data_IF_037465922945
#
_entry.id   IF_037465922945
#
_cell.length_a   1.000
_cell.length_b   1.000
_cell.length_c   1.000
_cell.angle_alpha   90.00
_cell.angle_beta   90.00
_cell.angle_gamma   90.00
#
_symmetry.space_group_name_H-M   'P 1'
#
loop_
_entity.id
_entity.type
_entity.pdbx_description
1 polymer ?
#
# COMPACT_ATOMS: atom_id res chain seq x y z
N UNK A 1 -2.13 -12.81 -4.73
CA UNK A 1 -0.71 -13.16 -4.70
C UNK A 1 -0.87 -14.67 -4.68
N UNK A 2 0.00 -15.37 -5.66
CA UNK A 2 -0.35 -16.36 -5.80
C UNK A 2 1.25 -17.28 -5.14
N UNK A 3 1.34 -18.64 -4.85
CA UNK A 3 2.74 -19.37 -4.49
C UNK A 3 3.55 -19.27 -4.81
N UNK A 4 3.72 -18.55 -6.25
CA UNK A 4 4.37 -18.60 -7.13
C UNK A 4 5.39 -17.13 -6.98
N UNK A 5 5.04 -16.37 -6.08
CA UNK A 5 5.20 -15.14 -5.81
C UNK A 5 4.54 -14.02 -7.01
N UNK A 6 3.89 -14.39 -8.06
CA UNK A 6 3.00 -13.88 -9.09
C UNK A 6 1.73 -12.85 -8.13
N UNK A 7 1.56 -11.47 -8.55
CA UNK A 7 0.27 -10.83 -8.01
C UNK A 7 -0.98 -11.00 -9.24
N UNK A 8 -2.19 -11.13 -8.78
CA UNK A 8 -3.22 -10.89 -9.73
C UNK A 8 -3.26 -9.29 -10.16
N UNK A 9 -2.92 -8.39 -10.99
CA UNK A 9 -3.28 -6.67 -11.15
C UNK A 9 -3.33 -6.75 -12.64
N UNK A 10 -3.71 -5.57 -13.07
CA UNK A 10 -4.32 -5.51 -14.30
C UNK A 10 -4.83 -3.91 -14.26
N UNK A 11 -4.25 -3.31 -15.73
CA UNK A 11 -4.70 -1.89 -15.77
C UNK A 11 -4.94 -1.85 -16.89
N UNK A 12 -5.92 -1.20 -17.39
CA UNK A 12 -7.35 -0.75 -16.93
C UNK A 12 -7.75 -2.39 -15.85
N UNK A 13 -8.68 -2.53 -14.97
CA UNK A 13 -8.83 -3.79 -13.85
C UNK A 13 -9.94 -4.10 -14.86
N UNK A 14 -10.03 -5.61 -14.70
CA UNK A 14 -11.50 -6.18 -15.63
C UNK A 14 -12.51 -6.02 -15.08
N UNK A 15 -13.38 -6.39 -15.73
CA UNK A 15 -14.99 -6.21 -15.65
C UNK A 15 -15.75 -7.43 -15.85
N UNK A 16 -16.82 -7.68 -14.40
CA UNK A 16 -16.42 -7.20 -13.11
C UNK A 16 -15.07 -7.57 -12.48
N UNK A 17 -14.77 -6.69 -11.43
CA UNK A 17 -13.37 -6.81 -10.97
C UNK A 17 -13.45 -7.85 -9.33
N UNK A 18 -12.75 -8.66 -9.83
CA UNK A 18 -12.60 -9.78 -8.83
C UNK A 18 -12.32 -9.40 -7.76
N UNK A 19 -12.91 -10.37 -6.07
CA UNK A 19 -13.13 -10.05 -5.29
C UNK A 19 -11.45 -10.05 -5.07
N UNK A 20 -11.06 -9.25 -4.29
CA UNK A 20 -9.45 -9.34 -3.60
C UNK A 20 -9.46 -10.46 -2.28
N UNK A 21 -7.85 -10.84 -2.25
CA UNK A 21 -7.98 -12.03 -1.00
C UNK A 21 -6.79 -10.88 -0.01
N UNK A 22 -6.93 -11.02 1.23
CA UNK A 22 -6.25 -10.68 2.33
C UNK A 22 -4.79 -10.38 1.74
N UNK A 23 -4.25 -11.34 0.95
CA UNK A 23 -2.79 -11.27 0.67
C UNK A 23 -2.60 -10.35 -0.32
N UNK A 24 -3.57 -10.11 -1.59
CA UNK A 24 -3.77 -9.42 -2.08
C UNK A 24 -3.80 -7.55 -1.43
N UNK A 25 -4.67 -7.58 -0.56
CA UNK A 25 -4.87 -6.26 0.37
C UNK A 25 -3.57 -5.80 0.61
N UNK A 26 -2.59 -6.38 1.10
CA UNK A 26 -1.72 -6.52 2.33
C UNK A 26 -0.68 -6.18 1.11
N UNK A 27 -0.55 -6.64 -0.33
CA UNK A 27 -0.02 -6.25 -1.15
C UNK A 27 0.24 -4.73 -1.82
N UNK A 28 -1.12 -4.91 -2.33
CA UNK A 28 -1.44 -3.29 -2.67
C UNK A 28 -1.17 -2.36 -1.48
N UNK A 29 -1.35 -2.43 -0.34
CA UNK A 29 -0.76 -1.44 1.07
C UNK A 29 0.69 -1.01 1.08
N UNK A 30 1.17 -2.48 1.07
CA UNK A 30 2.80 -2.59 1.07
C UNK A 30 3.43 -1.74 -0.39
N UNK A 31 3.03 -2.10 -1.39
CA UNK A 31 3.50 -1.60 -2.42
C UNK A 31 3.34 -0.44 -2.77
N UNK A 32 2.03 -0.72 -3.77
CA UNK A 32 1.39 0.53 -3.74
C UNK A 32 0.87 1.58 -3.37
N UNK A 33 0.80 1.34 -2.08
CA UNK A 33 0.32 2.27 -1.55
C UNK A 33 2.12 3.30 -1.09
N UNK A 34 2.84 2.52 0.12
CA UNK A 34 3.55 2.57 1.28
C UNK A 34 5.06 2.64 0.26
N UNK A 35 5.27 1.22 -0.15
CA UNK A 35 6.80 1.04 -0.50
C UNK A 35 7.04 2.36 -1.91
N UNK A 36 6.14 2.53 -3.20
CA UNK A 36 6.63 2.82 -4.15
C UNK A 36 6.28 4.82 -3.51
N UNK A 37 5.74 4.88 -2.49
CA UNK A 37 5.63 6.81 -2.05
C UNK A 37 6.92 6.96 -1.30
N UNK A 38 7.60 5.70 -0.40
CA UNK A 38 8.46 5.95 0.55
C UNK A 38 9.92 6.03 -0.59
N UNK A 39 9.65 4.94 -1.78
CA UNK A 39 10.76 5.49 -2.91
C UNK A 39 11.03 7.08 -3.63
N UNK A 40 9.64 7.16 -3.53
CA UNK A 40 10.04 8.84 -4.63
C UNK A 40 10.01 9.59 -3.65
N UNK A 41 9.67 9.80 -2.22
CA UNK A 41 9.73 10.78 -1.16
C UNK A 41 10.47 10.75 -0.19
N UNK A 42 10.45 9.64 0.21
CA UNK A 42 11.42 9.56 1.34
C UNK A 42 12.47 8.74 1.42
N UNK A 43 13.53 8.23 0.21
CA UNK A 43 14.55 7.93 -0.01
C UNK A 43 14.37 6.16 0.53
N UNK A 44 13.33 5.97 0.20
CA UNK A 44 13.31 3.91 0.61
C UNK A 44 14.03 3.58 -0.75
N UNK A 45 13.98 2.01 -0.69
CA UNK A 45 14.63 1.28 -1.70
C UNK A 45 13.95 1.71 -3.19
N UNK A 46 14.47 1.29 -4.23
CA UNK A 46 13.81 1.25 -5.53
C UNK A 46 12.29 0.20 -5.13
N UNK A 47 11.13 0.60 -5.56
CA UNK A 47 9.89 -0.21 -5.74
C UNK A 47 8.92 -0.03 -6.97
N UNK A 48 8.64 -1.13 -7.40
CA UNK A 48 7.31 -1.18 -8.26
C UNK A 48 6.51 -2.60 -8.70
N UNK A 49 5.76 -2.14 -9.16
CA UNK A 49 4.74 -3.61 -9.00
C UNK A 49 5.27 -4.68 -9.64
N UNK A 50 6.28 -4.26 -11.05
CA UNK A 50 6.53 -5.27 -11.76
C UNK A 50 7.90 -5.73 -10.90
N UNK A 51 8.75 -5.46 -10.04
CA UNK A 51 10.04 -5.90 -9.63
C UNK A 51 9.83 -5.85 -7.86
N UNK A 52 8.91 -5.60 -7.21
CA UNK A 52 8.97 -5.92 -5.80
C UNK A 52 9.06 -7.94 -5.72
N UNK A 53 9.82 -7.86 -4.41
CA UNK A 53 9.60 -8.83 -4.10
C UNK A 53 8.18 -9.20 -3.25
N UNK A 54 7.49 -10.10 -3.85
CA UNK A 54 6.07 -10.02 -3.26
C UNK A 54 6.07 -11.29 -2.02
N UNK A 55 6.14 -11.08 -0.99
CA UNK A 55 5.85 -12.09 0.24
C UNK A 55 4.88 -13.10 0.09
N UNK A 56 5.07 -14.47 -0.18
CA UNK A 56 4.59 -15.61 0.07
C UNK A 56 3.94 -16.23 0.69
N UNK A 57 4.35 -15.89 2.21
CA UNK A 57 3.46 -16.04 3.41
C UNK A 57 2.98 -15.13 4.47
N UNK A 58 2.76 -15.28 5.21
CA UNK A 58 2.20 -13.89 6.36
C UNK A 58 3.23 -13.35 7.42
N UNK A 59 4.24 -13.70 7.74
CA UNK A 59 5.03 -13.46 8.52
C UNK A 59 6.43 -12.45 7.66
N UNK A 60 6.82 -12.73 6.15
CA UNK A 60 7.18 -11.89 5.45
C UNK A 60 6.57 -11.00 5.34
N UNK A 61 5.14 -10.98 4.77
CA UNK A 61 3.90 -9.76 4.47
C UNK A 61 3.82 -9.16 5.77
N UNK A 62 3.84 -9.29 6.42
CA UNK A 62 3.72 -8.72 8.21
C UNK A 62 5.09 -7.87 8.56
N UNK A 63 6.37 -8.41 8.47
CA UNK A 63 7.55 -7.84 8.30
C UNK A 63 7.64 -6.47 7.00
N UNK A 64 7.23 -6.70 5.73
CA UNK A 64 6.86 -5.73 4.66
C UNK A 64 5.98 -4.44 5.56
N UNK A 65 5.03 -5.15 5.52
CA UNK A 65 4.05 -4.08 5.95
C UNK A 65 5.05 -2.77 6.73
N UNK A 66 5.38 -3.64 8.40
CA UNK A 66 6.24 -3.11 9.09
C UNK A 66 6.98 -2.08 8.95
N UNK A 67 7.86 -2.67 7.90
CA UNK A 67 9.24 -1.71 7.38
C UNK A 67 8.41 -0.62 6.56
N UNK A 68 7.63 -0.52 5.49
CA UNK A 68 7.14 0.34 4.92
C UNK A 68 6.62 1.40 5.88
N UNK A 69 5.43 0.93 6.35
CA UNK A 69 5.07 1.54 7.38
C UNK A 69 5.59 2.66 8.07
N UNK A 70 6.99 2.14 8.98
CA UNK A 70 7.79 2.74 9.75
C UNK A 70 8.59 3.82 8.98
N UNK A 71 9.04 3.50 7.68
CA UNK A 71 9.49 4.26 6.53
C UNK A 71 8.88 5.74 6.01
N UNK A 72 7.25 5.54 6.10
CA UNK A 72 6.53 6.14 5.97
C UNK A 72 6.36 7.33 6.81
N UNK A 73 5.50 6.76 7.81
CA UNK A 73 4.98 7.70 8.93
C UNK A 73 6.44 8.46 9.48
N UNK A 74 7.70 7.98 9.36
CA UNK A 74 9.33 8.81 9.72
C UNK A 74 9.15 9.54 8.64
N UNK A 75 9.26 9.66 7.71
CA UNK A 75 9.13 11.10 6.26
C UNK A 75 8.17 11.73 6.34
N UNK A 76 7.00 10.87 6.77
CA UNK A 76 6.13 12.29 6.85
C UNK A 76 5.95 13.01 8.28
N UNK A 77 6.62 12.70 9.67
CA UNK A 77 6.53 13.10 10.45
C UNK A 77 7.98 14.14 10.64
N UNK A 78 8.84 14.15 9.54
CA UNK A 78 10.30 15.20 9.24
C UNK A 78 9.72 16.09 8.61
N UNK A 79 8.32 16.15 7.81
CA UNK A 79 7.74 17.40 7.22
C UNK A 79 8.03 18.38 8.05
N UNK A 80 8.22 19.70 7.55
CA UNK A 80 7.84 20.97 8.05
C UNK A 80 6.46 21.17 7.79
N UNK A 81 5.49 22.80 8.40
CA UNK A 81 4.34 23.02 7.70
C UNK A 81 4.44 23.62 6.19
N UNK A 82 5.78 23.88 5.77
CA UNK A 82 6.53 24.53 4.40
C UNK A 82 6.23 23.38 3.49
N UNK A 83 7.33 22.35 3.95
CA UNK A 83 7.06 21.11 2.55
C UNK A 83 5.59 20.64 2.53
N UNK A 84 4.76 20.66 4.13
CA UNK A 84 3.47 20.25 3.63
C UNK A 84 2.63 20.90 2.56
N UNK A 85 2.87 22.14 2.30
CA UNK A 85 2.34 23.19 1.25
C UNK A 85 3.24 23.01 -0.06
N UNK A 86 3.93 22.91 -0.17
CA UNK A 86 5.01 22.83 -1.77
C UNK A 86 4.17 21.46 -2.61
N UNK A 87 4.04 21.80 -3.48
CA UNK A 87 3.69 20.62 -4.46
C UNK A 87 4.49 19.70 -4.39
N UNK A 88 3.68 18.16 -4.71
CA UNK A 88 4.05 16.78 -4.14
C UNK A 88 5.42 16.57 -5.47
N UNK A 89 5.54 17.36 -6.32
CA UNK A 89 6.09 16.83 -7.72
C UNK A 89 6.08 16.01 -9.03
N UNK A 90 7.03 15.84 -9.78
CA UNK A 90 7.01 14.99 -10.82
C UNK A 90 6.44 13.39 -10.56
N UNK A 91 6.37 12.89 -9.69
CA UNK A 91 6.78 11.08 -9.20
C UNK A 91 5.12 10.96 -9.16
N UNK A 92 4.26 11.59 -9.20
CA UNK A 92 2.47 11.41 -8.82
C UNK A 92 1.74 12.30 -10.01
N UNK A 93 2.31 12.11 -11.40
CA UNK A 93 2.16 12.27 -12.70
C UNK A 93 1.08 13.59 -12.81
N UNK A 94 -0.16 13.10 -12.88
CA UNK A 94 -1.02 14.36 -13.24
C UNK A 94 -1.59 15.25 -11.86
N UNK A 95 -1.14 14.72 -10.87
CA UNK A 95 -0.78 15.21 -9.36
C UNK A 95 0.04 16.06 -8.48
N UNK A 96 0.94 16.22 -9.70
CA UNK A 96 2.22 16.80 -9.27
C UNK A 96 2.35 18.08 -8.66
N UNK A 97 1.05 18.85 -9.12
CA UNK A 97 1.37 20.14 -8.48
C UNK A 97 0.49 20.47 -7.42
N UNK A 98 -0.18 19.14 -6.66
CA UNK A 98 -1.03 19.29 -5.45
C UNK A 98 0.17 19.13 -4.30
N UNK A 99 -0.59 19.63 -3.59
CA UNK A 99 0.32 20.06 -2.02
C UNK A 99 0.85 18.55 -1.56
N UNK A 100 1.83 18.49 -0.79
CA UNK A 100 2.34 17.43 -0.08
C UNK A 100 1.28 16.90 0.85
N UNK A 101 0.85 17.73 1.70
CA UNK A 101 -0.07 17.64 2.53
C UNK A 101 -1.51 16.65 2.04
N UNK A 102 -2.09 16.73 0.69
CA UNK A 102 -2.78 15.92 0.09
C UNK A 102 -2.54 14.90 -0.07
N UNK A 103 -1.29 14.52 -0.83
CA UNK A 103 -0.76 13.13 -0.95
C UNK A 103 -0.50 12.35 0.57
N UNK A 104 -0.01 12.94 1.81
CA UNK A 104 0.04 12.44 3.19
C UNK A 104 -1.69 11.73 3.53
N UNK A 105 -2.46 12.76 3.34
CA UNK A 105 -3.96 12.84 3.49
C UNK A 105 -4.79 11.41 2.42
N UNK A 106 -4.18 11.37 1.62
CA UNK A 106 -4.85 10.32 0.50
C UNK A 106 -3.71 9.17 1.41
N UNK A 107 -2.72 8.93 1.66
CA UNK A 107 -1.87 7.81 1.92
C UNK A 107 -2.75 7.15 3.12
N UNK A 108 -3.01 8.00 4.03
CA UNK A 108 -3.57 7.87 5.03
C UNK A 108 -4.93 7.14 4.51
N UNK A 109 -6.15 7.80 3.67
CA UNK A 109 -7.15 6.90 3.48
C UNK A 109 -7.01 5.39 2.79
N UNK A 110 -6.03 5.11 2.25
CA UNK A 110 -5.74 4.12 1.68
C UNK A 110 -5.41 3.37 2.77
N UNK A 111 -4.76 3.70 3.88
CA UNK A 111 -4.06 2.79 4.62
C UNK A 111 -5.12 2.28 5.57
N UNK A 112 -5.62 3.41 5.89
CA UNK A 112 -7.38 3.05 6.74
C UNK A 112 -8.39 2.37 6.42
N UNK A 113 -8.30 2.27 4.72
CA UNK A 113 -9.95 2.14 3.97
C UNK A 113 -9.07 0.30 3.64
N UNK A 114 -7.87 0.56 3.27
CA UNK A 114 -7.41 -1.52 3.17
C UNK A 114 -7.68 -2.26 4.24
N UNK A 115 -6.59 -1.33 5.69
CA UNK A 115 -6.75 -2.11 6.61
C UNK A 115 -8.06 -2.17 7.15
N UNK A 116 -9.38 -2.08 7.22
CA UNK A 116 -10.93 -1.80 7.32
C UNK A 116 -11.21 -3.40 7.11
N UNK A 117 -10.39 -2.95 5.57
CA UNK A 117 -11.37 -4.32 4.82
C UNK A 117 -10.63 -5.54 5.05
N UNK A 118 -9.06 -5.44 5.42
CA UNK A 118 -8.16 -6.97 5.49
C UNK A 118 -8.76 -7.56 7.07
N UNK A 119 -8.96 -6.21 8.53
CA UNK A 119 -9.49 -6.67 9.41
C UNK A 119 -11.37 -6.90 9.34
N UNK A 120 -11.71 -6.65 8.20
CA UNK A 120 -13.09 -7.05 8.21
C UNK A 120 -13.03 -8.78 7.55
N UNK A 121 -12.06 -8.69 7.20
CA UNK A 121 -12.34 -10.32 6.22
C UNK A 121 -11.35 -11.50 7.04
N UNK A 122 -10.61 -11.25 7.68
CA UNK A 122 -10.35 -11.66 9.02
C UNK A 122 -11.22 -11.99 9.97
N UNK A 123 -11.96 -11.08 10.39
CA UNK A 123 -12.87 -11.23 11.62
C UNK A 123 -14.08 -12.05 11.16
N UNK A 124 -14.61 -12.16 9.84
CA UNK A 124 -15.25 -13.23 8.96
C UNK A 124 -15.06 -13.91 9.06
N UNK A 125 -13.34 -14.60 8.45
CA UNK A 125 -13.18 -15.30 8.48
C UNK A 125 -12.88 -16.47 9.98
N UNK A 126 -12.79 -16.18 11.27
CA UNK A 126 -12.67 -16.25 12.19
C UNK A 126 -13.90 -16.61 12.83
N UNK A 127 -15.31 -15.81 12.61
CA UNK A 127 -16.34 -16.29 13.15
C UNK A 127 -17.40 -16.79 12.13
N UNK A 128 -17.22 -17.07 10.80
CA UNK A 128 -17.36 -18.26 9.74
C UNK A 128 -17.50 -19.61 10.85
N UNK A 129 -18.71 -20.14 10.79
CA UNK A 129 -18.42 -21.70 10.59
C UNK A 129 -18.45 -21.90 9.88
N UNK A 130 -17.48 -22.35 9.07
CA UNK A 130 -16.34 -22.98 8.35
C UNK A 130 -16.59 -23.35 8.95
N UNK A 131 -17.15 -25.16 9.77
CA UNK A 131 -16.60 -26.44 10.41
C UNK A 131 -16.62 -26.76 8.53
N UNK A 132 -15.13 -27.44 8.25
CA UNK A 132 -15.30 -28.38 7.94
C UNK A 132 -14.43 -29.56 9.04
#
# INVERSE_FOLDING_TARGET
MRRDGSIDFAYPPPEPAPFTTIAWRLAHVIVGVLAVRNYSHFGGPEASYETWPYATDAATALSQLDDAYARWIAGARGLSEEDLDRPIGPAEGPWAEYPMSMLVLHINREVIHHGAEIACIRDLYVHSTHRR
#
